data_IF_346807622518
#
_entry.id   IF_346807622518
#
_cell.length_a   1.000
_cell.length_b   1.000
_cell.length_c   1.000
_cell.angle_alpha   90.00
_cell.angle_beta   90.00
_cell.angle_gamma   90.00
#
_symmetry.space_group_name_H-M   'P 1'
#
loop_
_entity.id
_entity.type
_entity.pdbx_description
1 polymer ?
#
# COMPACT_ATOMS: atom_id res chain seq x y z
N UNK A 1 20.47 -25.14 -14.49
CA UNK A 1 21.67 -25.82 -13.86
C UNK A 1 22.43 -27.12 -14.85
N UNK A 2 21.92 -27.71 -15.00
CA UNK A 2 22.54 -28.84 -15.56
C UNK A 2 23.04 -28.77 -16.66
N UNK A 3 22.70 -27.36 -17.24
CA UNK A 3 23.54 -27.32 -18.85
C UNK A 3 24.94 -26.33 -18.45
N UNK A 4 25.40 -26.09 -17.40
CA UNK A 4 26.32 -24.95 -17.32
C UNK A 4 25.55 -23.88 -17.76
N UNK A 5 24.49 -23.47 -18.33
CA UNK A 5 24.29 -22.09 -17.94
C UNK A 5 24.21 -21.05 -17.06
N UNK A 6 24.96 -19.64 -17.08
CA UNK A 6 24.52 -19.20 -15.96
C UNK A 6 23.83 -18.36 -16.54
N UNK A 7 22.64 -17.52 -14.61
CA UNK A 7 21.67 -17.89 -14.31
C UNK A 7 21.90 -16.76 -13.26
N UNK A 8 20.73 -15.46 -13.27
CA UNK A 8 20.41 -14.90 -12.07
C UNK A 8 19.37 -14.91 -12.13
N UNK A 9 18.70 -14.43 -10.62
CA UNK A 9 17.57 -13.80 -10.44
C UNK A 9 16.80 -11.98 -10.95
N UNK A 10 15.45 -11.92 -11.23
CA UNK A 10 15.02 -10.96 -11.79
C UNK A 10 15.91 -10.13 -10.90
N UNK A 11 15.94 -10.01 -9.74
CA UNK A 11 16.14 -8.73 -8.87
C UNK A 11 18.13 -8.37 -8.62
N UNK A 12 18.84 -9.33 -8.83
CA UNK A 12 20.12 -9.23 -9.19
C UNK A 12 20.35 -8.85 -10.55
N UNK A 13 19.99 -8.95 -11.55
CA UNK A 13 19.79 -8.52 -13.55
C UNK A 13 19.54 -7.22 -12.59
N UNK A 14 18.51 -6.88 -12.17
CA UNK A 14 18.07 -5.35 -12.04
C UNK A 14 19.15 -4.54 -11.02
N UNK A 15 19.42 -5.18 -10.58
CA UNK A 15 20.81 -4.30 -9.67
C UNK A 15 21.60 -4.33 -10.40
N UNK A 16 22.73 -5.33 -10.98
CA UNK A 16 23.41 -5.42 -12.25
C UNK A 16 23.61 -4.50 -13.17
N UNK A 17 22.61 -4.36 -13.49
CA UNK A 17 22.38 -3.62 -15.11
C UNK A 17 21.72 -2.21 -14.71
N UNK A 18 21.21 -1.85 -13.51
CA UNK A 18 20.26 -0.42 -13.85
C UNK A 18 20.55 0.18 -12.34
N UNK A 19 20.40 -0.45 -11.26
CA UNK A 19 20.55 -0.17 -9.84
C UNK A 19 22.38 0.53 -9.34
N UNK A 20 22.86 -0.46 -9.60
CA UNK A 20 24.06 -0.27 -9.03
C UNK A 20 25.04 0.95 -9.33
N UNK A 21 24.60 2.12 -10.05
CA UNK A 21 25.23 3.43 -10.13
C UNK A 21 24.39 4.37 -9.81
N UNK A 22 23.17 3.92 -9.01
CA UNK A 22 22.01 5.08 -9.00
C UNK A 22 21.90 5.30 -7.65
N UNK A 23 21.09 6.37 -7.26
CA UNK A 23 20.86 6.30 -5.69
C UNK A 23 19.67 5.64 -5.64
N UNK A 24 19.08 4.76 -5.32
CA UNK A 24 18.12 3.80 -4.94
C UNK A 24 17.58 3.87 -3.53
N UNK A 25 16.15 4.25 -4.26
CA UNK A 25 15.24 4.69 -3.17
C UNK A 25 14.42 3.13 -2.56
N UNK A 26 14.32 2.65 -1.81
CA UNK A 26 12.92 1.50 -1.66
C UNK A 26 12.38 1.77 -0.89
N UNK A 27 11.02 1.16 -1.52
CA UNK A 27 9.81 1.63 -0.94
C UNK A 27 9.28 -0.32 -0.21
N UNK A 28 9.91 -0.69 0.92
CA UNK A 28 8.81 -1.71 1.74
C UNK A 28 7.86 -1.34 2.69
N UNK A 29 7.39 -2.19 3.16
CA UNK A 29 6.20 -2.77 4.36
C UNK A 29 5.39 -3.30 4.00
N UNK A 30 4.38 -3.93 4.71
CA UNK A 30 3.34 -4.80 4.22
C UNK A 30 2.23 -4.24 3.77
N UNK A 31 1.62 -2.86 3.73
CA UNK A 31 0.70 -2.43 3.29
C UNK A 31 1.68 -0.64 2.65
N UNK A 32 0.98 -0.30 1.51
CA UNK A 32 0.56 0.92 0.86
C UNK A 32 2.13 1.46 0.20
N UNK A 33 2.98 0.08 0.23
CA UNK A 33 4.45 0.21 -1.00
C UNK A 33 3.83 0.57 -2.41
N UNK A 34 3.01 0.57 -3.05
CA UNK A 34 2.83 1.37 -4.33
C UNK A 34 2.23 2.50 -4.48
N UNK A 35 1.58 2.90 -3.31
CA UNK A 35 1.22 3.93 -2.94
C UNK A 35 2.15 5.29 -2.99
N UNK A 36 2.74 4.71 -1.43
CA UNK A 36 3.94 5.39 -1.41
C UNK A 36 5.23 5.56 -2.74
N UNK A 37 5.33 4.92 -3.35
CA UNK A 37 6.68 4.87 -4.21
C UNK A 37 5.46 5.35 -5.25
N UNK A 38 4.18 5.63 -5.35
CA UNK A 38 3.80 6.43 -6.57
C UNK A 38 3.99 7.53 -6.57
N UNK A 39 3.83 8.18 -5.17
CA UNK A 39 3.81 9.30 -4.49
C UNK A 39 5.36 10.19 -4.16
N UNK A 40 6.17 9.17 -4.20
CA UNK A 40 7.53 9.83 -4.02
C UNK A 40 8.02 9.75 -5.92
N UNK A 41 7.54 8.91 -6.85
CA UNK A 41 8.07 9.16 -8.04
C UNK A 41 7.11 10.17 -8.54
N UNK A 42 6.12 10.62 -7.85
CA UNK A 42 5.39 11.84 -8.49
C UNK A 42 6.26 13.48 -8.21
N UNK A 43 6.66 13.28 -6.48
CA UNK A 43 7.60 14.57 -6.12
C UNK A 43 8.79 14.63 -7.25
N UNK A 44 9.16 13.29 -6.84
CA UNK A 44 10.75 13.29 -8.15
C UNK A 44 10.76 13.69 -9.27
N UNK A 45 9.82 12.71 -9.66
CA UNK A 45 9.70 13.14 -11.49
C UNK A 45 9.39 15.06 -11.75
N UNK A 46 8.70 15.57 -10.87
CA UNK A 46 7.96 17.19 -10.87
C UNK A 46 9.48 18.36 -10.90
N UNK A 47 10.75 17.48 -10.11
CA UNK A 47 11.48 17.96 -9.37
C UNK A 47 12.99 17.50 -9.92
N UNK A 48 13.00 16.73 -9.93
CA UNK A 48 14.19 15.43 -11.08
C UNK A 48 13.80 14.62 -12.37
N UNK A 49 13.34 15.33 -13.48
CA UNK A 49 12.54 14.41 -14.17
C UNK A 49 13.48 13.37 -15.09
N UNK A 50 14.15 12.74 -14.32
CA UNK A 50 15.73 12.03 -15.42
C UNK A 50 15.35 10.47 -14.36
N UNK A 51 14.54 10.92 -13.05
CA UNK A 51 14.52 9.87 -12.39
C UNK A 51 13.63 8.65 -12.69
N UNK A 52 14.51 7.15 -12.26
CA UNK A 52 14.00 6.44 -12.73
C UNK A 52 12.81 5.61 -12.11
N UNK A 53 12.30 4.84 -12.40
CA UNK A 53 11.14 3.85 -11.19
C UNK A 53 10.60 2.78 -11.48
N UNK A 54 10.54 2.21 -10.63
CA UNK A 54 9.53 0.75 -11.25
C UNK A 54 8.89 0.58 -9.65
N UNK A 55 7.03 0.39 -10.26
CA UNK A 55 6.11 0.18 -9.38
C UNK A 55 5.43 -0.85 -9.67
N UNK A 56 4.77 -1.65 -8.60
CA UNK A 56 4.33 -2.77 -8.91
C UNK A 56 2.48 -2.96 -9.62
N UNK A 57 1.87 -1.36 -9.19
CA UNK A 57 0.73 -0.89 -9.56
C UNK A 57 0.75 0.41 -10.99
N UNK A 58 -0.51 0.43 -11.67
CA UNK A 58 -0.56 0.98 -12.58
C UNK A 58 -1.45 2.39 -11.74
N UNK A 59 -0.23 3.57 -11.81
CA UNK A 59 -0.59 5.19 -11.48
C UNK A 59 -1.23 6.09 -12.42
N UNK A 60 -2.05 6.96 -11.90
CA UNK A 60 -3.12 7.74 -13.15
C UNK A 60 -2.36 8.90 -13.42
N UNK A 61 -1.29 8.83 -13.02
CA UNK A 61 -0.12 10.40 -13.06
C UNK A 61 1.49 9.81 -14.55
N UNK A 62 1.40 8.78 -14.50
CA UNK A 62 2.53 8.22 -15.57
C UNK A 62 1.75 7.44 -16.36
N UNK A 63 2.45 6.98 -17.47
CA UNK A 63 2.01 6.50 -19.14
C UNK A 63 2.36 5.30 -18.52
N UNK A 64 3.40 4.51 -17.76
CA UNK A 64 4.02 3.22 -17.21
C UNK A 64 4.11 3.07 -16.04
N UNK A 65 3.91 1.86 -15.48
CA UNK A 65 4.17 1.58 -14.02
C UNK A 65 6.16 1.61 -14.08
N UNK A 66 6.92 1.71 -15.06
CA UNK A 66 8.49 1.69 -14.84
C UNK A 66 8.99 2.54 -16.20
N UNK A 67 9.76 3.02 -15.34
CA UNK A 67 10.80 4.10 -16.88
C UNK A 67 12.02 3.81 -16.19
N UNK A 68 13.11 3.60 -16.84
CA UNK A 68 14.73 3.83 -16.77
C UNK A 68 15.30 4.66 -16.32
N UNK A 69 14.92 5.89 -16.63
CA UNK A 69 15.41 6.92 -16.26
C UNK A 69 16.91 7.71 -16.40
N UNK A 70 17.75 8.26 -16.93
CA UNK A 70 18.80 8.25 -17.27
C UNK A 70 20.09 9.52 -15.98
N UNK A 71 19.15 9.79 -14.94
CA UNK A 71 19.32 10.63 -13.65
C UNK A 71 19.69 9.75 -12.38
N UNK A 72 20.32 10.16 -11.62
CA UNK A 72 20.92 9.06 -10.24
C UNK A 72 19.97 8.75 -9.49
N UNK A 73 18.69 8.90 -9.33
CA UNK A 73 17.71 8.65 -8.63
C UNK A 73 16.96 7.39 -9.21
N UNK A 74 17.08 6.22 -8.49
CA UNK A 74 15.66 5.57 -8.57
C UNK A 74 15.23 4.97 -7.82
N UNK A 75 13.88 4.87 -8.47
CA UNK A 75 12.49 4.54 -7.24
C UNK A 75 12.22 3.40 -7.37
N UNK A 76 12.03 2.02 -6.24
CA UNK A 76 11.53 1.10 -6.84
C UNK A 76 10.36 0.51 -5.47
N UNK A 77 9.64 0.03 -5.67
CA UNK A 77 8.84 -0.77 -5.20
C UNK A 77 9.51 -1.88 -4.44
N UNK A 78 9.50 -2.09 -3.25
CA UNK A 78 10.73 -3.42 -2.74
C UNK A 78 9.54 -4.44 -2.08
N UNK A 79 9.69 -5.43 -2.54
CA UNK A 79 9.20 -6.53 -1.93
C UNK A 79 9.22 -7.16 -1.46
N UNK A 80 8.87 -8.42 0.07
CA UNK A 80 9.26 -9.16 0.79
C UNK A 80 9.49 -10.71 -0.06
N UNK A 81 8.56 -10.79 -0.89
CA UNK A 81 8.72 -11.62 -1.73
C UNK A 81 9.97 -12.61 -2.46
N UNK A 82 9.82 -13.92 -2.49
CA UNK A 82 11.12 -14.98 -2.76
C UNK A 82 11.59 -13.92 -3.83
N UNK A 83 13.10 -14.14 -4.20
CA UNK A 83 13.99 -13.66 -5.51
C UNK A 83 13.53 -14.27 -6.63
N UNK A 84 13.78 -15.88 -6.42
CA UNK A 84 13.72 -16.84 -7.03
C UNK A 84 13.74 -18.31 -6.62
N UNK A 85 13.36 -19.50 -7.48
CA UNK A 85 13.43 -21.15 -7.00
C UNK A 85 14.42 -21.03 -6.25
N UNK A 86 15.58 -21.01 -6.75
CA UNK A 86 17.23 -21.45 -6.18
C UNK A 86 17.53 -20.19 -5.16
N UNK A 87 16.63 -18.84 -4.71
CA UNK A 87 16.79 -18.03 -4.02
C UNK A 87 15.53 -17.33 -3.53
N UNK A 88 15.79 -18.12 -2.12
CA UNK A 88 14.85 -17.85 -0.85
C UNK A 88 14.70 -17.02 -0.20
N UNK A 89 15.42 -15.86 -0.54
CA UNK A 89 15.70 -14.48 0.30
C UNK A 89 14.99 -13.52 -0.72
N UNK A 90 13.88 -12.75 0.40
CA UNK A 90 13.33 -11.28 -0.44
C UNK A 90 14.01 -10.63 -1.25
N UNK A 91 13.39 -10.02 -2.27
CA UNK A 91 13.53 -9.08 -3.45
C UNK A 91 14.64 -8.24 -3.61
N UNK A 92 13.95 -7.48 -2.30
CA UNK A 92 14.86 -6.34 -1.81
C UNK A 92 15.86 -6.41 -1.18
N UNK A 93 16.41 -7.45 -0.93
CA UNK A 93 18.03 -7.75 -0.01
C UNK A 93 18.79 -7.71 -1.38
N UNK A 94 18.50 -7.89 -2.84
CA UNK A 94 19.41 -7.65 -3.45
C UNK A 94 19.88 -5.91 -4.18
N UNK A 95 18.61 -5.31 -4.13
CA UNK A 95 18.44 -4.17 -4.44
C UNK A 95 19.44 -3.14 -3.95
N UNK A 96 20.07 -2.97 -2.66
CA UNK A 96 21.11 -2.14 -1.92
C UNK A 96 20.64 -0.76 -1.50
N UNK A 97 19.21 -0.42 -1.65
CA UNK A 97 18.75 0.72 -1.10
C UNK A 97 20.39 1.91 -0.75
N UNK A 98 19.98 3.20 -0.82
CA UNK A 98 20.67 4.40 -0.08
C UNK A 98 20.01 4.79 0.74
N UNK A 99 18.70 5.29 0.43
CA UNK A 99 17.35 5.57 1.24
C UNK A 99 16.06 4.02 1.08
N UNK A 100 15.87 3.66 2.36
CA UNK A 100 15.06 2.30 2.30
C UNK A 100 13.54 3.24 3.68
N UNK A 101 12.70 2.95 3.02
CA UNK A 101 11.37 2.94 3.59
C UNK A 101 10.99 1.46 4.14
N UNK A 102 10.92 1.85 5.48
CA UNK A 102 10.00 0.50 6.17
C UNK A 102 8.26 1.09 6.43
N UNK A 103 7.55 1.05 5.52
CA UNK A 103 5.74 1.62 5.75
C UNK A 103 5.44 1.89 6.92
N UNK A 104 5.47 -0.14 6.91
CA UNK A 104 4.54 -0.68 8.50
C UNK A 104 5.27 -2.09 8.53
N UNK A 105 5.22 -2.94 9.57
CA UNK A 105 5.45 -4.16 9.05
C UNK A 105 4.34 -4.89 10.59
N UNK A 106 3.59 -6.20 9.48
CA UNK A 106 2.68 -6.62 10.00
C UNK A 106 2.59 -8.06 9.13
N UNK A 107 1.95 -9.43 9.49
CA UNK A 107 2.42 -10.66 9.74
C UNK A 107 0.99 -10.51 8.13
N UNK A 108 1.62 -10.69 6.98
CA UNK A 108 1.24 -11.77 5.54
C UNK A 108 1.93 -12.44 4.96
N UNK A 109 1.43 -12.61 3.79
CA UNK A 109 2.23 -14.29 3.37
C UNK A 109 2.67 -15.38 3.75
N UNK A 110 1.61 -15.85 4.00
CA UNK A 110 1.40 -16.72 4.89
C UNK A 110 1.69 -18.24 3.96
N UNK A 111 1.97 -18.14 2.63
CA UNK A 111 2.17 -19.08 1.86
C UNK A 111 3.91 -19.32 1.70
N UNK A 112 4.76 -18.23 2.30
CA UNK A 112 6.04 -18.29 2.28
C UNK A 112 6.81 -17.77 3.63
N UNK A 113 5.69 -17.43 4.61
CA UNK A 113 6.15 -17.15 5.84
C UNK A 113 5.63 -17.74 6.84
N UNK A 114 5.90 -17.97 8.05
CA UNK A 114 5.04 -18.97 9.09
C UNK A 114 4.17 -17.87 10.17
N UNK A 115 5.44 -17.00 10.35
CA UNK A 115 5.15 -15.42 11.15
C UNK A 115 5.95 -14.49 11.25
N UNK A 116 5.50 -13.63 11.77
CA UNK A 116 6.11 -12.11 11.25
C UNK A 116 7.44 -12.19 12.02
N UNK A 117 8.12 -13.20 12.84
CA UNK A 117 9.83 -13.23 12.77
C UNK A 117 10.31 -13.53 11.61
N UNK A 118 9.63 -13.96 10.81
CA UNK A 118 10.07 -14.63 9.36
C UNK A 118 10.69 -13.90 9.19
N UNK A 119 9.47 -13.03 8.59
CA UNK A 119 9.48 -11.51 8.04
C UNK A 119 10.45 -10.78 8.54
N UNK A 120 10.70 -10.39 9.55
CA UNK A 120 11.50 -9.79 10.39
C UNK A 120 13.43 -10.09 9.97
N UNK A 121 12.86 -11.26 10.14
CA UNK A 121 14.54 -12.10 9.63
C UNK A 121 14.86 -11.35 8.31
N UNK A 122 13.75 -11.38 7.28
CA UNK A 122 14.40 -10.74 6.38
C UNK A 122 14.57 -9.66 5.85
N UNK A 123 14.19 -8.54 6.41
CA UNK A 123 14.23 -7.08 7.01
C UNK A 123 15.86 -7.04 7.66
N UNK A 124 15.88 -8.16 8.42
CA UNK A 124 17.50 -7.84 9.53
C UNK A 124 18.29 -8.26 8.30
N UNK A 125 18.18 -9.37 7.44
CA UNK A 125 18.73 -9.26 6.27
C UNK A 125 19.36 -8.43 5.44
N UNK A 126 18.21 -7.42 4.75
CA UNK A 126 18.14 -6.26 3.68
C UNK A 126 19.16 -5.41 5.01
N UNK A 127 18.67 -4.97 6.22
CA UNK A 127 19.54 -3.75 6.67
C UNK A 127 20.99 -4.24 7.01
N UNK A 128 21.44 -5.52 6.84
CA UNK A 128 22.90 -5.55 6.83
C UNK A 128 23.95 -5.34 5.64
N UNK A 129 22.55 -5.21 4.59
CA UNK A 129 22.97 -5.06 3.34
C UNK A 129 23.37 -3.74 2.73
N UNK A 130 23.02 -2.71 3.51
CA UNK A 130 22.95 -1.16 3.58
C UNK A 130 24.36 -0.34 3.88
N UNK A 131 24.66 0.69 3.20
CA UNK A 131 26.02 0.77 3.47
C UNK A 131 25.72 1.53 4.70
N UNK A 132 26.62 2.12 5.21
CA UNK A 132 26.74 3.05 6.46
C UNK A 132 26.29 4.32 6.28
N UNK A 133 26.41 5.25 4.74
CA UNK A 133 25.54 6.10 4.45
C UNK A 133 24.18 6.11 3.81
N UNK A 134 23.69 4.93 4.20
CA UNK A 134 22.96 4.62 3.95
C UNK A 134 21.46 5.24 5.05
N UNK A 135 19.92 5.69 4.71
CA UNK A 135 19.49 6.25 5.66
C UNK A 135 17.88 5.06 5.72
N UNK A 136 17.54 4.76 6.68
CA UNK A 136 16.11 3.64 6.75
C UNK A 136 15.37 4.58 7.25
N UNK A 137 14.51 5.01 7.01
CA UNK A 137 13.20 5.81 6.71
C UNK A 137 12.08 4.74 7.76
N UNK A 138 11.00 5.34 8.44
CA UNK A 138 10.18 4.73 9.13
C UNK A 138 9.47 5.06 10.33
N UNK A 139 7.78 4.63 10.83
CA UNK A 139 7.37 5.17 11.36
C UNK A 139 7.69 5.38 12.60
N UNK A 140 7.81 5.75 13.77
CA UNK A 140 7.96 5.94 15.15
C UNK A 140 7.23 5.31 16.22
N UNK A 141 6.32 4.87 15.31
CA UNK A 141 4.98 3.89 16.21
C UNK A 141 4.84 2.78 16.24
N UNK A 142 5.72 1.99 15.55
CA UNK A 142 5.38 0.56 14.84
C UNK A 142 7.08 -0.33 15.55
N UNK A 143 6.78 -1.01 16.56
CA UNK A 143 7.22 -1.66 17.92
C UNK A 143 7.57 -2.95 16.55
N UNK A 144 6.94 -3.68 15.35
CA UNK A 144 7.61 -4.40 14.68
C UNK A 144 8.78 -4.25 13.97
N UNK A 145 9.16 -2.79 13.62
CA UNK A 145 9.44 -2.12 13.14
C UNK A 145 11.14 -2.09 14.09
N UNK A 146 11.01 -0.86 14.76
CA UNK A 146 11.68 -1.12 16.23
C UNK A 146 12.92 -2.15 16.45
N UNK A 147 12.60 -3.35 16.53
CA UNK A 147 12.97 -4.27 17.20
C UNK A 147 14.22 -4.88 16.14
N UNK A 148 14.20 -4.25 14.32
CA UNK A 148 15.19 -4.75 13.52
C UNK A 148 16.24 -4.14 13.75
N UNK A 149 16.05 -2.84 14.78
CA UNK A 149 17.51 -1.87 15.15
C UNK A 149 18.15 -2.03 16.59
N UNK A 150 17.73 -2.87 17.11
CA UNK A 150 18.19 -3.62 18.41
C UNK A 150 19.57 -4.08 18.13
N UNK A 151 20.18 -5.04 16.92
CA UNK A 151 20.98 -5.33 16.74
C UNK A 151 22.10 -5.12 15.62
N UNK A 152 23.05 -4.91 16.18
CA UNK A 152 24.09 -3.96 14.82
C UNK A 152 23.84 -3.66 13.95
N UNK A 153 23.31 -2.35 14.03
CA UNK A 153 22.79 -1.46 12.62
C UNK A 153 23.59 -0.17 12.70
N UNK A 154 24.16 -0.12 11.55
CA UNK A 154 25.25 0.91 11.42
C UNK A 154 25.08 2.22 10.49
N UNK A 155 24.06 1.80 9.65
CA UNK A 155 22.99 3.42 8.91
C UNK A 155 22.56 4.47 9.53
N UNK A 156 21.77 5.36 9.05
CA UNK A 156 21.43 6.24 9.69
C UNK A 156 19.47 5.57 10.14
N UNK A 157 19.34 6.59 10.41
CA UNK A 157 17.46 6.16 10.91
C UNK A 157 16.76 7.48 10.73
N UNK A 158 15.98 7.20 10.09
CA UNK A 158 14.58 8.65 10.34
C UNK A 158 13.30 7.73 10.63
N UNK A 159 12.83 9.38 11.74
CA UNK A 159 11.26 8.66 11.94
C UNK A 159 10.53 9.41 10.99
N UNK A 160 8.91 9.08 11.16
CA UNK A 160 8.12 10.06 10.72
C UNK A 160 6.83 9.49 11.86
N UNK A 161 6.02 10.91 11.98
CA UNK A 161 4.98 10.73 13.05
C UNK A 161 3.80 11.92 12.17
N UNK A 162 2.84 11.39 12.86
CA UNK A 162 1.56 12.68 12.91
C UNK A 162 1.96 13.88 13.92
N UNK A 163 2.83 14.60 14.44
CA UNK A 163 3.48 15.40 14.72
C UNK A 163 4.20 16.07 15.89
N UNK A 164 4.82 15.17 16.09
CA UNK A 164 6.52 14.92 16.75
C UNK A 164 7.77 15.14 16.07
N UNK A 165 7.63 14.18 14.39
CA UNK A 165 9.02 14.80 13.73
C UNK A 165 8.88 15.93 12.85
N UNK A 166 10.44 16.08 12.55
CA UNK A 166 10.33 17.39 11.90
C UNK A 166 9.22 18.00 10.43
N UNK A 167 8.81 16.58 9.59
CA UNK A 167 7.93 16.91 9.11
C UNK A 167 6.48 16.46 9.77
N UNK A 168 5.81 17.78 9.58
CA UNK A 168 4.36 17.12 10.29
C UNK A 168 3.29 17.72 9.29
N UNK A 169 2.14 16.66 9.11
CA UNK A 169 1.05 16.89 8.71
C UNK A 169 -0.13 17.60 9.60
N UNK A 170 -0.85 18.74 9.28
CA UNK A 170 -2.22 18.87 9.88
C UNK A 170 -3.63 18.67 9.36
N UNK A 171 -4.02 17.65 9.64
CA UNK A 171 -5.41 17.38 8.75
C UNK A 171 -6.32 18.49 9.34
N UNK A 172 -7.13 18.61 7.79
CA UNK A 172 -8.02 19.99 7.81
C UNK A 172 -9.24 19.63 7.25
N UNK A 173 -9.41 18.25 7.36
CA UNK A 173 -10.84 17.61 7.72
C UNK A 173 -11.08 16.12 8.05
N UNK A 174 -12.09 15.37 8.47
CA UNK A 174 -12.49 14.49 8.86
C UNK A 174 -11.56 13.31 8.19
N UNK A 175 -11.11 13.17 6.91
CA UNK A 175 -11.60 12.05 5.72
C UNK A 175 -10.52 11.92 5.42
N UNK A 176 -9.18 13.14 5.39
CA UNK A 176 -7.98 13.03 4.99
C UNK A 176 -7.45 13.67 3.70
N UNK A 177 -8.90 14.07 2.82
CA UNK A 177 -8.46 14.72 1.50
C UNK A 177 -7.84 16.53 1.30
N UNK A 178 -7.81 16.86 2.66
CA UNK A 178 -7.59 18.26 2.62
C UNK A 178 -6.58 18.20 3.75
N UNK A 179 -5.07 18.70 3.71
CA UNK A 179 -4.21 19.21 5.53
C UNK A 179 -2.88 19.88 4.79
N UNK A 180 -2.17 20.44 5.42
CA UNK A 180 -1.34 21.25 5.81
C UNK A 180 -0.20 20.43 6.05
N UNK A 181 0.96 21.10 5.68
CA UNK A 181 2.49 20.75 5.73
C UNK A 181 3.17 21.15 6.13
N UNK A 182 3.95 21.20 7.72
CA UNK A 182 4.85 21.57 8.21
C UNK A 182 6.45 20.94 8.26
N UNK A 183 7.32 21.69 8.43
CA UNK A 183 8.87 21.47 8.35
C UNK A 183 9.19 22.36 9.95
N UNK A 184 9.08 21.59 11.17
CA UNK A 184 9.08 21.92 12.45
C UNK A 184 7.80 22.96 12.61
N UNK A 185 7.81 23.89 12.74
CA UNK A 185 6.58 25.21 12.54
C UNK A 185 6.19 26.06 11.42
N UNK A 186 7.23 25.85 10.49
CA UNK A 186 6.97 26.75 9.27
C UNK A 186 6.03 26.03 8.32
N UNK A 187 5.09 26.34 7.69
CA UNK A 187 4.25 26.00 7.36
C UNK A 187 4.62 25.79 5.68
N UNK A 188 4.52 24.71 4.64
CA UNK A 188 5.02 24.54 3.50
C UNK A 188 3.37 24.51 2.48
N UNK A 189 2.52 24.76 3.14
CA UNK A 189 1.33 25.04 2.46
C UNK A 189 0.56 23.63 2.30
N UNK A 190 -1.00 23.88 1.61
CA UNK A 190 -1.85 23.01 1.83
C UNK A 190 -1.80 21.88 0.77
N UNK A 191 -2.00 20.48 1.09
CA UNK A 191 -2.67 19.42 -0.09
C UNK A 191 -4.18 19.28 -0.09
N UNK A 192 -4.63 19.33 -1.36
CA UNK A 192 -6.16 19.27 -1.57
C UNK A 192 -5.71 17.93 -2.47
N UNK A 193 -6.83 16.97 -2.11
CA UNK A 193 -6.57 15.98 -3.15
C UNK A 193 -7.85 14.75 -3.16
N UNK A 194 -7.96 14.03 -4.12
CA UNK A 194 -9.53 13.34 -3.94
C UNK A 194 -9.02 11.71 -2.91
N UNK A 195 -7.91 11.62 -2.25
CA UNK A 195 -7.40 10.16 -1.84
C UNK A 195 -8.39 10.60 -0.24
N UNK A 196 -8.73 9.91 0.04
CA UNK A 196 -9.31 9.55 1.51
C UNK A 196 -8.26 8.74 2.76
N UNK A 197 -8.80 8.85 4.08
CA UNK A 197 -8.39 8.01 4.85
C UNK A 197 -6.98 8.89 5.49
N UNK A 198 -6.67 7.73 6.73
CA UNK A 198 -5.54 8.48 7.28
C UNK A 198 -4.40 7.82 6.62
N UNK A 199 -4.64 6.64 6.18
CA UNK A 199 -3.07 5.84 5.71
C UNK A 199 -2.66 6.39 4.78
N UNK A 200 -3.53 7.21 3.51
CA UNK A 200 -3.00 8.52 2.84
C UNK A 200 -2.38 9.42 3.55
N UNK A 201 -2.75 9.91 4.56
CA UNK A 201 -1.84 10.65 5.16
C UNK A 201 -0.80 10.51 5.15
N UNK A 202 -0.33 9.64 6.17
CA UNK A 202 0.78 8.71 6.66
C UNK A 202 1.64 8.23 5.34
N UNK A 203 0.98 7.76 4.21
CA UNK A 203 1.78 7.56 3.11
C UNK A 203 2.16 8.66 2.26
N UNK A 204 1.56 10.01 2.73
CA UNK A 204 2.48 11.02 2.18
C UNK A 204 3.46 11.76 2.94
N UNK A 205 3.38 11.95 4.13
CA UNK A 205 3.79 11.94 5.14
C UNK A 205 5.27 11.22 5.10
N UNK A 206 5.38 9.72 4.76
CA UNK A 206 6.43 9.06 4.27
C UNK A 206 6.97 9.24 3.16
N UNK A 207 6.51 9.93 1.53
CA UNK A 207 6.83 10.37 0.54
C UNK A 207 7.53 11.83 1.12
N UNK A 208 7.21 12.45 1.83
CA UNK A 208 7.61 13.81 2.39
C UNK A 208 8.95 13.99 3.13
N UNK A 209 8.96 13.06 3.84
CA UNK A 209 10.16 12.45 4.66
C UNK A 209 11.22 11.85 3.75
N UNK A 210 11.31 11.29 2.45
CA UNK A 210 11.79 10.67 1.98
C UNK A 210 12.48 12.38 0.98
N UNK A 211 11.26 12.80 0.38
CA UNK A 211 12.08 14.44 -0.19
C UNK A 211 13.13 15.31 0.26
N UNK A 212 12.57 15.27 2.06
CA UNK A 212 13.56 16.21 2.76
C UNK A 212 14.74 15.30 2.98
N UNK A 213 15.12 14.22 3.54
CA UNK A 213 16.00 13.52 3.49
C UNK A 213 16.73 13.63 1.94
N UNK A 214 16.69 13.81 1.05
CA UNK A 214 17.04 14.22 -0.08
C UNK A 214 17.36 15.30 -0.48
N UNK A 215 16.79 16.37 0.01
CA UNK A 215 16.90 17.89 0.00
C UNK A 215 16.30 18.33 -0.87
N UNK A 216 14.64 17.74 -1.62
CA UNK A 216 13.98 18.00 -2.51
C UNK A 216 13.39 19.70 -1.83
N UNK A 217 13.07 20.23 -2.65
CA UNK A 217 11.88 21.15 -1.98
C UNK A 217 10.32 21.11 -1.92
N UNK A 218 10.62 21.12 -0.27
CA UNK A 218 9.09 20.83 0.24
C UNK A 218 7.77 21.77 -0.24
N UNK A 219 7.99 22.77 -0.88
CA UNK A 219 7.00 23.84 -1.68
C UNK A 219 6.69 22.78 -2.57
N UNK A 220 7.38 22.52 -3.51
CA UNK A 220 6.97 21.69 -4.56
C UNK A 220 7.00 19.88 -4.10
N UNK A 221 7.21 19.68 -3.62
CA UNK A 221 6.56 18.37 -2.89
C UNK A 221 5.04 18.38 -2.47
N UNK A 222 4.87 19.49 -1.83
CA UNK A 222 3.49 19.44 -1.36
C UNK A 222 2.59 19.76 -2.85
N UNK A 223 3.56 20.56 -3.68
CA UNK A 223 2.30 20.96 -5.15
C UNK A 223 2.19 19.79 -6.15
N UNK A 224 3.09 18.96 -5.95
CA UNK A 224 2.90 17.61 -6.48
C UNK A 224 2.34 15.89 -6.05
N UNK A 225 2.00 16.18 -4.97
CA UNK A 225 0.73 15.47 -3.83
C UNK A 225 -0.21 16.34 -3.82
N UNK A 226 -0.66 17.78 -4.44
CA UNK A 226 -1.98 18.08 -4.37
C UNK A 226 -2.49 17.69 -6.18
N UNK A 227 -1.38 17.59 -6.57
CA UNK A 227 -1.83 17.11 -7.99
C UNK A 227 -2.16 15.72 -8.65
N UNK A 228 -1.43 14.97 -7.50
CA UNK A 228 -1.42 13.38 -7.65
C UNK A 228 -2.92 13.26 -7.79
N UNK A 229 -2.70 11.94 -8.82
CA UNK A 229 -4.29 11.35 -8.78
C UNK A 229 -4.22 9.78 -8.85
N UNK A 230 -3.45 9.22 -8.07
CA UNK A 230 -3.67 7.97 -7.05
C UNK A 230 -3.20 6.97 -8.37
N UNK A 231 -3.32 5.89 -7.52
CA UNK A 231 -3.26 4.37 -7.97
C UNK A 231 -4.52 3.66 -8.17
N UNK A 232 -4.74 2.80 -9.75
CA UNK A 232 -5.48 2.02 -10.03
C UNK A 232 -5.93 1.21 -8.76
N UNK A 233 -7.09 0.66 -8.65
CA UNK A 233 -7.75 -0.06 -7.47
C UNK A 233 -7.15 0.01 -6.30
N UNK A 234 -7.46 1.59 -5.65
CA UNK A 234 -6.89 2.01 -4.32
C UNK A 234 -8.09 3.36 -4.47
N UNK A 235 -8.77 2.56 -3.51
CA UNK A 235 -10.16 3.64 -3.32
C UNK A 235 -10.91 4.21 -4.48
N UNK A 236 -10.43 3.47 -6.06
CA UNK A 236 -10.85 3.83 -7.08
C UNK A 236 -12.12 3.90 -7.71
N UNK A 237 -12.77 5.15 -7.56
CA UNK A 237 -13.95 5.36 -7.88
C UNK A 237 -14.10 4.91 -9.82
N UNK A 238 -15.22 3.83 -9.72
CA UNK A 238 -15.63 3.21 -11.21
C UNK A 238 -16.45 3.81 -11.55
N UNK A 239 -17.48 4.23 -10.51
CA UNK A 239 -18.75 5.21 -11.37
C UNK A 239 -19.50 5.56 -10.25
N UNK A 240 -20.40 6.66 -10.55
CA UNK A 240 -20.95 7.32 -9.38
C UNK A 240 -22.34 8.12 -10.61
N UNK A 241 -23.72 7.86 -9.69
CA UNK A 241 -24.23 8.56 -9.72
C UNK A 241 -25.29 9.07 -8.56
N UNK A 242 -26.33 9.66 -8.33
CA UNK A 242 -26.68 10.54 -7.82
C UNK A 242 -27.18 9.39 -6.50
N UNK A 243 -27.41 7.99 -6.60
CA UNK A 243 -27.73 6.86 -5.50
C UNK A 243 -26.26 5.96 -5.47
N UNK A 244 -25.29 5.58 -6.36
CA UNK A 244 -25.01 4.81 -6.29
C UNK A 244 -23.43 4.75 -6.85
N UNK A 245 -22.42 4.66 -5.93
CA UNK A 245 -21.26 4.57 -6.13
C UNK A 245 -20.30 3.69 -6.05
N UNK A 246 -19.43 3.36 -6.95
CA UNK A 246 -19.15 1.91 -7.06
C UNK A 246 -17.52 1.73 -7.14
N UNK A 247 -16.52 1.34 -6.12
CA UNK A 247 -14.92 1.87 -5.70
C UNK A 247 -14.44 0.48 -6.30
N UNK A 248 -13.29 0.53 -6.46
CA UNK A 248 -12.21 -0.77 -6.89
C UNK A 248 -10.99 -0.59 -5.63
N UNK A 249 -11.23 -1.65 -4.87
CA UNK A 249 -9.74 -1.89 -3.66
C UNK A 249 -8.97 -2.82 -3.82
N UNK A 250 -7.90 -2.88 -3.70
CA UNK A 250 -6.91 -3.88 -3.83
C UNK A 250 -6.84 -4.66 -2.33
N UNK A 251 -7.03 -3.74 -1.74
CA UNK A 251 -6.91 -4.29 0.06
C UNK A 251 -7.18 -5.74 0.48
N UNK A 252 -6.66 -6.06 0.89
CA UNK A 252 -6.75 -7.83 1.44
C UNK A 252 -6.45 -8.30 2.34
N UNK A 253 -6.05 -7.56 3.00
CA UNK A 253 -5.61 -7.15 5.07
C UNK A 253 -6.54 -6.80 5.80
N UNK A 254 -6.72 -7.57 6.63
CA UNK A 254 -7.63 -6.40 7.70
C UNK A 254 -7.69 -5.10 8.59
N UNK A 255 -6.52 -5.13 8.53
CA UNK A 255 -5.20 -3.41 8.78
C UNK A 255 -6.12 -2.70 7.65
N UNK A 256 -5.72 -3.29 6.51
CA UNK A 256 -6.06 -1.75 5.23
C UNK A 256 -7.33 -2.10 4.93
N UNK A 257 -8.00 -2.90 4.87
CA UNK A 257 -9.67 -3.20 4.28
C UNK A 257 -10.44 -2.10 5.51
N UNK A 258 -9.88 -2.38 7.20
CA UNK A 258 -10.53 -1.66 7.97
C UNK A 258 -10.20 -0.12 7.94
N UNK A 259 -8.88 0.61 7.34
CA UNK A 259 -8.44 1.69 7.15
C UNK A 259 -9.75 2.50 5.96
N UNK A 260 -9.63 1.60 5.49
CA UNK A 260 -10.17 2.37 4.12
C UNK A 260 -11.36 2.25 4.20
N UNK A 261 -12.27 1.60 4.99
CA UNK A 261 -13.86 1.65 5.01
C UNK A 261 -14.02 2.65 6.17
N UNK A 262 -13.14 2.93 7.29
CA UNK A 262 -12.68 4.08 7.95
C UNK A 262 -12.59 5.13 7.69
N UNK A 263 -11.65 5.32 5.95
CA UNK A 263 -12.06 6.75 5.46
C UNK A 263 -12.92 6.93 4.58
N UNK A 264 -13.68 6.27 3.98
CA UNK A 264 -14.70 6.17 3.15
C UNK A 264 -16.28 6.82 4.49
N UNK A 265 -16.33 5.94 5.37
CA UNK A 265 -17.53 6.56 6.68
C UNK A 265 -17.07 7.83 6.86
N UNK A 266 -15.77 8.12 7.15
CA UNK A 266 -15.81 9.46 7.41
C UNK A 266 -15.94 10.34 6.39
N UNK A 267 -16.10 10.38 5.11
CA UNK A 267 -16.74 10.94 3.96
C UNK A 267 -17.76 11.02 3.66
N UNK A 268 -18.36 9.69 3.69
CA UNK A 268 -19.88 9.75 3.53
C UNK A 268 -20.74 9.85 4.66
N UNK A 269 -20.49 10.12 5.65
CA UNK A 269 -21.41 10.22 7.38
C UNK A 269 -22.36 8.70 7.13
N UNK A 270 -23.29 9.13 7.19
CA UNK A 270 -24.62 8.40 7.02
C UNK A 270 -25.15 7.45 6.34
N UNK A 271 -24.51 8.13 4.90
CA UNK A 271 -24.61 7.18 3.54
C UNK A 271 -24.56 5.40 3.69
N UNK A 272 -25.10 4.47 2.92
CA UNK A 272 -25.02 3.19 3.21
C UNK A 272 -23.49 3.07 2.60
N UNK A 273 -23.11 1.98 3.31
CA UNK A 273 -21.42 1.52 2.97
C UNK A 273 -21.78 -0.14 2.89
N UNK A 274 -21.70 -0.31 1.56
CA UNK A 274 -21.12 -1.92 1.35
C UNK A 274 -20.05 -2.08 0.88
N UNK A 275 -19.84 -2.93 1.39
CA UNK A 275 -18.26 -4.08 1.47
C UNK A 275 -18.67 -5.27 0.72
N UNK A 276 -17.97 -5.91 -0.61
CA UNK A 276 -17.83 -6.67 -1.22
C UNK A 276 -16.57 -7.47 -0.79
N UNK A 277 -16.18 -8.03 -0.32
CA UNK A 277 -14.73 -8.52 0.50
C UNK A 277 -14.79 -9.93 -0.63
N UNK A 278 -13.23 -10.26 -1.65
CA UNK A 278 -13.39 -11.68 -1.99
C UNK A 278 -12.33 -12.32 -0.85
N UNK A 279 -12.05 -13.42 -0.32
CA UNK A 279 -11.30 -13.98 0.62
C UNK A 279 -10.34 -14.77 -0.57
N UNK A 280 -9.43 -14.01 -1.42
CA UNK A 280 -8.42 -14.41 -2.02
C UNK A 280 -7.11 -14.94 -1.74
N UNK A 281 -6.37 -14.05 -1.27
CA UNK A 281 -5.26 -13.92 -0.41
C UNK A 281 -4.81 -15.15 0.06
N UNK A 282 -3.50 -16.08 0.05
CA UNK A 282 -3.04 -17.40 0.35
C UNK A 282 -3.56 -17.16 2.06
N UNK A 283 -3.02 -15.59 2.93
CA UNK A 283 -3.42 -15.65 4.01
C UNK A 283 -4.77 -15.66 4.53
N UNK A 284 -5.66 -14.70 3.23
CA UNK A 284 -6.87 -14.68 3.48
C UNK A 284 -7.68 -16.09 3.66
N UNK A 285 -7.63 -16.48 2.48
CA UNK A 285 -7.82 -17.99 2.15
C UNK A 285 -8.00 -19.41 3.03
N UNK A 286 -6.60 -19.20 3.49
CA UNK A 286 -5.83 -19.69 4.72
C UNK A 286 -6.73 -19.45 6.25
N UNK A 287 -7.49 -18.77 5.93
CA UNK A 287 -8.21 -18.31 7.52
C UNK A 287 -7.24 -17.65 8.43
N UNK A 288 -6.48 -16.85 8.54
CA UNK A 288 -5.52 -16.01 9.07
C UNK A 288 -6.14 -15.72 10.37
N UNK A 289 -6.91 -14.75 9.03
CA UNK A 289 -7.42 -13.33 9.81
C UNK A 289 -9.19 -13.26 9.40
N UNK A 290 -9.36 -14.65 9.42
CA UNK A 290 -10.98 -14.86 10.02
C UNK A 290 -11.08 -14.37 11.70
N UNK A 291 -10.87 -14.10 11.89
CA UNK A 291 -11.26 -13.60 13.39
C UNK A 291 -11.17 -12.20 13.81
N UNK A 292 -10.19 -11.28 12.46
CA UNK A 292 -10.06 -9.93 12.69
C UNK A 292 -11.21 -9.41 11.89
N UNK A 293 -11.35 -10.30 10.81
CA UNK A 293 -12.55 -9.69 9.59
C UNK A 293 -13.55 -9.09 10.22
N UNK A 294 -14.37 -9.59 11.05
CA UNK A 294 -15.52 -8.63 11.82
C UNK A 294 -15.38 -7.27 11.93
N UNK A 295 -14.49 -7.27 12.64
CA UNK A 295 -13.88 -5.77 13.57
C UNK A 295 -13.43 -5.20 12.22
N UNK A 296 -12.75 -5.94 11.29
CA UNK A 296 -12.33 -4.73 9.95
C UNK A 296 -13.13 -4.31 9.19
N UNK A 297 -14.66 -5.01 9.46
CA UNK A 297 -15.78 -4.68 8.05
C UNK A 297 -16.52 -3.81 9.19
N UNK A 298 -16.62 -3.62 10.07
CA UNK A 298 -17.63 -2.87 11.42
C UNK A 298 -18.22 -1.93 11.11
N UNK A 299 -18.09 -1.06 10.31
CA UNK A 299 -17.74 0.58 10.16
C UNK A 299 -18.86 0.53 8.45
N UNK A 300 -19.00 -1.17 8.37
CA UNK A 300 -20.11 -1.26 6.53
C UNK A 300 -20.93 -1.39 7.23
N UNK A 301 -22.30 -0.93 6.58
CA UNK A 301 -23.34 -1.46 6.89
C UNK A 301 -24.23 -2.69 6.36
N UNK A 302 -23.72 -3.20 4.82
CA UNK A 302 -23.87 -4.63 4.52
C UNK A 302 -22.52 -4.99 4.05
N UNK A 303 -21.99 -6.39 4.53
CA UNK A 303 -20.93 -6.98 4.31
C UNK A 303 -21.06 -8.05 3.41
N UNK A 304 -20.53 -8.40 2.18
CA UNK A 304 -21.01 -9.63 1.62
C UNK A 304 -19.35 -10.41 1.33
N UNK A 305 -19.58 -11.42 1.88
CA UNK A 305 -18.14 -12.37 1.63
C UNK A 305 -18.10 -13.46 0.77
N UNK A 306 -17.06 -13.35 -0.15
CA UNK A 306 -16.87 -14.61 -1.13
C UNK A 306 -15.83 -15.22 -1.01
N UNK A 307 -16.22 -16.74 -0.92
CA UNK A 307 -14.91 -17.34 -0.33
C UNK A 307 -15.21 -18.84 -1.49
N UNK A 308 -13.89 -19.12 -1.83
CA UNK A 308 -13.98 -20.78 -2.52
C UNK A 308 -14.11 -21.93 -1.32
N UNK A 309 -13.79 -21.22 0.03
CA UNK A 309 -14.01 -22.44 1.31
C UNK A 309 -15.03 -21.92 1.97
N UNK A 310 -16.40 -22.46 1.50
CA UNK A 310 -17.59 -21.76 1.56
C UNK A 310 -17.69 -21.62 3.59
N UNK A 311 -16.87 -22.73 4.05
CA UNK A 311 -17.69 -23.18 5.40
C UNK A 311 -16.77 -21.69 5.98
N UNK A 312 -15.41 -21.15 5.79
CA UNK A 312 -14.87 -20.08 6.16
C UNK A 312 -15.99 -18.73 6.14
N UNK A 313 -16.80 -18.71 5.00
CA UNK A 313 -17.55 -17.16 4.91
C UNK A 313 -18.75 -17.23 5.81
N UNK A 314 -19.20 -18.70 6.07
CA UNK A 314 -20.21 -18.85 7.01
C UNK A 314 -19.80 -18.71 8.40
N UNK A 315 -18.69 -19.62 8.61
CA UNK A 315 -17.95 -19.08 10.05
C UNK A 315 -17.76 -17.34 10.35
N UNK A 316 -17.39 -16.69 9.47
CA UNK A 316 -16.93 -15.60 10.11
C UNK A 316 -18.85 -14.78 9.77
N UNK A 317 -19.83 -15.23 9.08
CA UNK A 317 -20.79 -14.52 8.54
C UNK A 317 -21.92 -14.48 10.07
N UNK A 318 -21.48 -15.51 10.84
CA UNK A 318 -21.89 -15.80 11.95
C UNK A 318 -21.65 -15.02 13.13
N UNK A 319 -20.31 -14.48 13.09
CA UNK A 319 -19.97 -13.71 14.04
C UNK A 319 -20.42 -11.96 13.95
N UNK A 320 -20.80 -11.77 13.24
CA UNK A 320 -21.49 -10.32 13.05
C UNK A 320 -22.98 -10.24 11.72
N UNK A 321 -23.65 -9.30 12.30
CA UNK A 321 -25.19 -9.66 12.03
C UNK A 321 -25.08 -8.75 10.41
N UNK A 322 -24.23 -7.91 10.38
CA UNK A 322 -23.85 -7.23 9.49
C UNK A 322 -23.48 -7.85 8.07
N UNK A 323 -23.01 -9.31 8.27
CA UNK A 323 -22.40 -9.74 7.33
C UNK A 323 -23.22 -11.23 6.72
N UNK A 324 -22.78 -11.15 5.60
CA UNK A 324 -23.56 -12.81 4.29
C UNK A 324 -22.64 -13.25 4.20
N UNK A 325 -22.13 -14.38 4.09
CA UNK A 325 -21.94 -15.41 3.21
C UNK A 325 -22.52 -15.85 1.80
N UNK A 326 -21.97 -15.07 0.81
CA UNK A 326 -22.43 -15.19 -0.92
C UNK A 326 -22.12 -16.68 -1.18
N UNK A 327 -22.64 -17.31 -2.36
CA UNK A 327 -22.41 -18.38 -2.55
C UNK A 327 -21.19 -17.94 -3.86
N UNK A 328 -21.94 -17.05 -4.95
CA UNK A 328 -21.28 -16.90 -6.07
C UNK A 328 -21.60 -15.34 -6.22
N UNK A 329 -20.59 -14.39 -7.36
CA UNK A 329 -20.52 -13.16 -7.42
C UNK A 329 -22.49 -13.13 -8.50
N UNK A 330 -22.65 -13.91 -9.16
CA UNK A 330 -23.44 -14.26 -9.97
C UNK A 330 -24.84 -14.36 -8.99
N UNK A 331 -24.96 -15.41 -8.03
CA UNK A 331 -25.76 -15.70 -7.12
C UNK A 331 -26.18 -14.16 -6.73
N UNK A 332 -24.72 -13.43 -6.05
CA UNK A 332 -25.26 -12.11 -5.71
C UNK A 332 -25.65 -11.06 -6.19
N UNK A 333 -25.25 -11.13 -7.26
CA UNK A 333 -26.36 -9.98 -8.23
C UNK A 333 -27.78 -10.51 -8.64
N UNK A 334 -27.74 -11.19 -8.86
CA UNK A 334 -29.49 -12.04 -8.86
C UNK A 334 -30.30 -11.68 -8.29
N UNK A 335 -29.81 -11.47 -7.09
CA UNK A 335 -30.58 -10.96 -5.48
C UNK A 335 -30.36 -9.50 -5.50
N UNK A 336 -29.43 -8.48 -6.27
CA UNK A 336 -29.05 -7.22 -6.29
C UNK A 336 -30.77 -5.92 -6.49
N UNK A 337 -30.84 -5.76 -4.67
CA UNK A 337 -32.22 -4.70 -5.50
C UNK A 337 -31.49 -3.22 -5.99
N UNK A 338 -30.27 -2.86 -6.26
CA UNK A 338 -29.80 -1.48 -6.47
C UNK A 338 -29.87 -0.43 -5.10
N UNK A 339 -30.00 -1.13 -4.14
CA UNK A 339 -30.11 -0.65 -3.22
C UNK A 339 -29.06 1.00 -3.37
N UNK A 340 -29.41 2.52 -2.94
CA UNK A 340 -28.84 3.51 -2.61
C UNK A 340 -27.48 3.39 -1.83
N UNK A 341 -26.29 3.57 -2.53
CA UNK A 341 -25.03 3.77 -1.02
C UNK A 341 -23.81 3.39 -1.75
N UNK A 342 -22.36 3.47 -1.37
CA UNK A 342 -21.17 3.36 -1.57
C UNK A 342 -21.08 1.44 -1.34
N UNK A 343 -20.68 1.28 -3.04
CA UNK A 343 -19.86 -0.17 -2.86
C UNK A 343 -18.45 -0.14 -2.99
N UNK A 344 -17.84 -0.94 -1.73
CA UNK A 344 -16.59 -1.09 -2.21
C UNK A 344 -16.39 -2.77 -2.16
N UNK A 345 -15.50 -2.77 -3.52
CA UNK A 345 -15.08 -4.35 -4.19
C UNK A 345 -13.39 -4.20 -3.48
N UNK A 346 -13.44 -5.29 -2.53
CA UNK A 346 -12.03 -5.62 -2.25
C UNK A 346 -11.34 -7.10 -2.64
N UNK A 347 -10.45 -6.91 -3.76
CA UNK A 347 -10.14 -7.98 -3.65
C UNK A 347 -8.48 -7.46 -4.62
N UNK A 348 -7.40 -8.40 -4.57
CA UNK A 348 -6.16 -8.77 -4.77
C UNK A 348 -6.07 -9.16 -6.28
N UNK A 349 -7.42 -9.86 -6.70
CA UNK A 349 -7.61 -10.24 -7.93
C UNK A 349 -8.49 -9.68 -9.18
N UNK A 350 -9.26 -10.58 -9.97
CA UNK A 350 -10.34 -9.99 -10.77
C UNK A 350 -11.78 -9.98 -9.88
N UNK A 351 -11.59 -10.40 -9.15
CA UNK A 351 -13.04 -10.83 -8.46
C UNK A 351 -14.00 -10.86 -9.05
N UNK A 352 -13.98 -11.67 -10.37
CA UNK A 352 -15.26 -12.04 -11.13
C UNK A 352 -16.05 -10.61 -12.15
N UNK A 353 -14.76 -9.89 -12.13
CA UNK A 353 -15.15 -8.45 -12.47
C UNK A 353 -16.59 -7.86 -11.92
N UNK A 354 -16.55 -8.63 -10.48
CA UNK A 354 -18.40 -8.00 -9.82
C UNK A 354 -18.49 -6.54 -10.16
N UNK A 355 -17.26 -5.29 -9.99
CA UNK A 355 -17.37 -4.02 -9.88
C UNK A 355 -17.91 -3.62 -11.58
N UNK A 356 -17.96 -4.28 -12.69
CA UNK A 356 -18.32 -4.10 -13.91
C UNK A 356 -19.65 -4.34 -14.05
N UNK A 357 -19.89 -5.81 -14.05
CA UNK A 357 -20.86 -6.38 -13.80
C UNK A 357 -22.18 -5.53 -13.18
N UNK A 358 -21.39 -4.94 -11.84
CA UNK A 358 -22.66 -4.32 -10.76
C UNK A 358 -22.85 -2.40 -11.86
N UNK A 359 -21.81 -2.23 -12.57
CA UNK A 359 -22.27 -0.78 -13.32
C UNK A 359 -22.68 -0.87 -14.51
N UNK A 360 -23.08 -2.27 -14.77
CA UNK A 360 -23.92 -2.74 -16.49
C UNK A 360 -24.87 -2.73 -15.27
N UNK A 361 -25.39 -3.23 -14.49
CA UNK A 361 -26.99 -3.56 -13.75
C UNK A 361 -27.42 -2.02 -13.16
N UNK A 362 -26.63 -0.75 -12.99
CA UNK A 362 -26.96 0.66 -12.63
C UNK A 362 -27.67 1.48 -13.27
#
# INVERSE_FOLDING_TARGET
LTKGFRYCSGPDFLYEHILRNKHVIAVSGTHGKTSVSAMTSKIFLDQQPETGYLIAGETKDFPSSSRLGSGDFFILEADEYDSAFFDKRSKFIHYRPKTLLINNLEFDHADIFNDLSDIQKQYSQLLRTLASDACVIYPNSDLNIEVLFEKDFFSKTRTFSFGQDDIKISQLNNYGSKFEVFRSDESFGEVNWELIGEHNLSNALASLTIADELDLDLLKAVKSLSSFKGVSRRMELLFSNDEIHIYDDFAHHPTAIKKTIEGLRNRVGSDPVHCLLEMRSNTMSGGFHDQEIPSAVEKADFVHIFSKNKSQAVGIAKKAKNIVAEESVESFLSKWKKTPGHYVCFSNGSFDEVHQKLIKLV
#
